data_IF_688909418471
#
_entry.id   IF_688909418471
#
_cell.length_a   1.000
_cell.length_b   1.000
_cell.length_c   1.000
_cell.angle_alpha   90.00
_cell.angle_beta   90.00
_cell.angle_gamma   90.00
#
_symmetry.space_group_name_H-M   'P 1'
#
loop_
_entity.id
_entity.type
_entity.pdbx_description
1 polymer ?
#
# COMPACT_ATOMS: atom_id res chain seq x y z
N UNK A 1 5.59 1.51 -40.15
CA UNK A 1 4.02 0.17 -39.72
C UNK A 1 4.23 1.20 -38.13
N UNK A 2 3.33 1.52 -37.73
CA UNK A 2 2.91 2.33 -36.69
C UNK A 2 2.71 2.11 -35.59
N UNK A 3 3.64 1.96 -34.65
CA UNK A 3 3.84 1.76 -32.93
C UNK A 3 2.63 2.95 -32.58
N UNK A 4 1.53 2.09 -32.09
CA UNK A 4 0.69 3.01 -31.39
C UNK A 4 0.98 2.92 -30.22
N UNK A 5 1.96 3.20 -29.65
CA UNK A 5 2.17 3.17 -28.33
C UNK A 5 1.36 4.14 -27.30
N UNK A 6 0.38 3.49 -27.08
CA UNK A 6 -0.37 4.21 -26.06
C UNK A 6 0.18 4.72 -24.98
N UNK A 7 -0.11 6.47 -25.42
CA UNK A 7 0.22 7.40 -24.19
C UNK A 7 -0.43 7.32 -22.69
N UNK A 8 0.73 6.05 -22.18
CA UNK A 8 0.44 5.78 -20.77
C UNK A 8 0.51 7.35 -20.13
N UNK A 9 -0.87 7.51 -18.92
CA UNK A 9 -0.96 8.70 -17.81
C UNK A 9 -1.24 8.28 -16.92
N UNK A 10 -1.00 8.41 -15.80
CA UNK A 10 -1.90 8.57 -14.87
C UNK A 10 -1.16 9.35 -13.52
N UNK A 11 -1.93 10.12 -12.45
CA UNK A 11 -1.69 10.82 -11.51
C UNK A 11 -2.40 10.30 -10.31
N UNK A 12 -1.63 10.45 -9.03
CA UNK A 12 -2.25 9.63 -7.66
C UNK A 12 -1.80 10.35 -6.75
N UNK A 13 -2.25 10.69 -5.40
CA UNK A 13 -1.49 10.76 -4.09
C UNK A 13 -0.20 9.89 -4.10
N UNK A 14 0.79 10.67 -4.05
CA UNK A 14 2.36 10.32 -3.30
C UNK A 14 1.82 9.35 -2.14
N UNK A 15 1.44 10.01 -1.20
CA UNK A 15 0.97 9.55 0.04
C UNK A 15 0.74 7.60 -0.27
N UNK A 16 -0.15 7.37 -1.47
CA UNK A 16 -0.47 5.71 -1.63
C UNK A 16 0.39 5.14 -2.15
N UNK A 17 1.74 6.10 -3.04
CA UNK A 17 2.68 4.75 -3.65
C UNK A 17 3.73 4.93 -2.24
N UNK A 18 3.88 5.58 -1.02
CA UNK A 18 4.83 5.76 -0.09
C UNK A 18 3.70 4.19 0.62
N UNK A 19 2.39 4.01 1.28
CA UNK A 19 1.89 3.30 1.88
C UNK A 19 2.15 2.04 1.15
N UNK A 20 2.02 1.84 -0.29
CA UNK A 20 2.23 0.47 -0.68
C UNK A 20 3.34 -0.04 -0.96
N UNK A 21 4.55 0.58 -0.58
CA UNK A 21 6.16 -0.13 -1.24
C UNK A 21 6.33 -1.25 -0.02
N UNK A 22 5.97 -1.87 1.02
CA UNK A 22 6.24 -2.85 1.77
C UNK A 22 5.81 -3.95 0.63
N UNK A 23 4.55 -3.97 0.30
CA UNK A 23 4.04 -5.22 -0.72
C UNK A 23 4.66 -5.23 -1.83
N UNK A 24 5.03 -4.18 -2.58
CA UNK A 24 6.25 -3.97 -3.92
C UNK A 24 7.60 -4.75 -3.64
N UNK A 25 7.75 -4.28 -2.20
CA UNK A 25 9.04 -4.51 -2.15
C UNK A 25 9.44 -6.24 -1.57
N UNK A 26 8.54 -7.01 -0.97
CA UNK A 26 7.88 -8.23 -0.91
C UNK A 26 8.42 -9.03 -1.64
N UNK A 27 8.83 -8.34 -3.17
CA UNK A 27 8.67 -9.49 -4.14
C UNK A 27 10.49 -9.41 -5.10
N UNK A 28 11.50 -8.55 -4.31
CA UNK A 28 12.29 -7.59 -5.16
C UNK A 28 12.74 -9.34 -5.05
N UNK A 29 13.42 -9.93 -4.44
CA UNK A 29 13.96 -11.59 -4.36
C UNK A 29 13.42 -12.43 -4.94
N UNK A 30 11.96 -12.48 -5.35
CA UNK A 30 11.85 -13.37 -6.44
C UNK A 30 11.78 -13.29 -7.71
N UNK A 31 12.95 -14.19 -8.16
CA UNK A 31 12.96 -14.30 -10.07
C UNK A 31 11.61 -14.93 -10.91
N UNK A 32 10.83 -15.74 -10.12
CA UNK A 32 9.58 -15.75 -10.91
C UNK A 32 8.31 -14.73 -11.02
N UNK A 33 8.36 -13.52 -10.32
CA UNK A 33 7.77 -12.26 -10.51
C UNK A 33 8.52 -11.02 -10.41
N UNK A 34 9.11 -11.31 -11.51
CA UNK A 34 9.62 -9.70 -12.50
C UNK A 34 8.71 -9.05 -13.69
N UNK A 35 8.26 -8.37 -12.71
CA UNK A 35 6.83 -7.30 -13.76
C UNK A 35 6.54 -6.12 -13.06
N UNK A 36 5.75 -5.49 -13.81
CA UNK A 36 5.28 -4.18 -13.25
C UNK A 36 4.04 -4.56 -11.81
N UNK A 37 4.66 -5.24 -10.60
CA UNK A 37 3.18 -5.94 -10.04
C UNK A 37 2.60 -4.23 -8.99
N UNK A 38 2.76 -2.98 -9.63
CA UNK A 38 1.50 -1.61 -9.17
C UNK A 38 0.96 -1.69 -10.79
N UNK A 39 0.02 -1.96 -10.55
CA UNK A 39 -1.09 -1.49 -11.70
C UNK A 39 -2.31 -0.55 -11.40
N UNK A 40 -2.50 0.39 -11.87
CA UNK A 40 -3.15 1.77 -11.91
C UNK A 40 -4.28 1.37 -13.09
N UNK A 41 -5.71 1.95 -13.05
CA UNK A 41 -6.55 1.58 -13.56
C UNK A 41 -7.50 2.96 -13.31
N UNK A 42 -8.52 3.38 -14.59
CA UNK A 42 -9.35 3.99 -14.26
C UNK A 42 -11.02 3.44 -13.77
N UNK A 43 -11.56 4.67 -12.90
CA UNK A 43 -12.70 3.77 -11.68
C UNK A 43 -13.79 4.40 -12.20
N UNK A 44 -14.67 3.73 -12.68
CA UNK A 44 -15.80 4.06 -13.27
C UNK A 44 -16.86 4.86 -11.97
N UNK A 45 -16.30 5.31 -10.91
CA UNK A 45 -16.88 5.74 -9.95
C UNK A 45 -16.03 7.51 -9.94
N UNK A 46 -15.24 7.37 -10.69
CA UNK A 46 -14.69 8.61 -10.85
C UNK A 46 -13.10 8.18 -9.85
N UNK A 47 -12.03 8.81 -10.38
CA UNK A 47 -10.56 8.67 -9.56
C UNK A 47 -9.80 7.51 -10.68
N UNK A 48 -8.80 7.20 -9.94
CA UNK A 48 -8.16 5.83 -10.38
C UNK A 48 -8.13 4.81 -9.02
N UNK A 49 -8.02 3.63 -9.50
CA UNK A 49 -7.82 2.50 -8.43
C UNK A 49 -5.94 2.03 -8.97
N UNK A 50 -5.52 1.94 -8.24
CA UNK A 50 -3.87 1.69 -7.60
C UNK A 50 -4.03 1.01 -6.73
N UNK A 51 -3.35 -0.62 -7.40
CA UNK A 51 -3.72 -2.00 -6.98
C UNK A 51 -1.90 -2.36 -6.74
N UNK A 52 -1.57 -2.66 -5.73
CA UNK A 52 -0.13 -3.48 -5.78
C UNK A 52 -0.20 -5.16 -5.22
N UNK A 53 0.33 -5.38 -5.52
CA UNK A 53 0.41 -7.27 -5.74
C UNK A 53 1.47 -7.92 -5.37
N UNK A 54 1.61 -8.68 -4.49
CA UNK A 54 2.49 -10.06 -4.18
C UNK A 54 2.05 -10.79 -4.11
N UNK A 55 3.19 -12.13 -3.47
CA UNK A 55 2.29 -13.18 -3.91
C UNK A 55 1.51 -13.87 -2.44
N UNK A 56 1.67 -13.37 -1.32
CA UNK A 56 0.80 -13.48 0.03
C UNK A 56 -0.10 -12.34 0.04
N UNK A 57 0.38 -11.23 -0.61
CA UNK A 57 -0.91 -9.70 -0.19
C UNK A 57 -1.24 -9.30 -1.11
N UNK A 58 -2.22 -8.15 -1.14
CA UNK A 58 -2.68 -6.92 -2.05
C UNK A 58 -2.68 -6.17 -1.91
N UNK A 59 -2.85 -4.87 -2.01
CA UNK A 59 -3.29 -3.50 -1.69
C UNK A 59 -4.44 -3.00 -2.65
N UNK A 60 -5.45 -2.53 -2.61
CA UNK A 60 -6.30 -2.04 -3.29
C UNK A 60 -6.87 -0.36 -3.01
N UNK A 61 -6.38 0.39 -3.51
CA UNK A 61 -6.53 2.24 -2.78
C UNK A 61 -7.38 2.58 -4.35
N UNK A 62 -8.52 3.14 -3.87
CA UNK A 62 -8.83 4.24 -4.58
C UNK A 62 -8.24 5.45 -4.56
N UNK A 63 -8.19 6.56 -5.40
CA UNK A 63 -8.06 7.75 -5.42
C UNK A 63 -9.01 8.93 -6.31
N UNK A 64 -9.65 9.20 -5.26
CA UNK A 64 -10.94 9.60 -5.85
C UNK A 64 -10.62 11.17 -6.67
N UNK A 65 -9.23 11.67 -6.08
CA UNK A 65 -8.88 12.62 -7.22
C UNK A 65 -7.70 12.36 -8.13
N UNK A 66 -7.50 10.93 -8.29
CA UNK A 66 -6.59 10.90 -9.17
C UNK A 66 -7.03 10.15 -10.71
N UNK A 67 -6.28 10.09 -11.58
CA UNK A 67 -6.68 9.78 -12.39
C UNK A 67 -5.46 8.96 -13.90
N UNK A 68 -6.27 8.18 -14.57
CA UNK A 68 -5.65 7.19 -15.55
C UNK A 68 -6.28 7.01 -17.06
N UNK A 69 -5.38 7.17 -17.81
CA UNK A 69 -6.13 7.08 -19.11
C UNK A 69 -6.65 6.04 -19.45
N UNK A 70 -6.00 5.02 -19.23
CA UNK A 70 -5.91 3.51 -19.67
C UNK A 70 -5.44 2.82 -18.44
N UNK A 71 -5.81 1.46 -18.30
CA UNK A 71 -4.99 0.74 -17.39
C UNK A 71 -3.81 0.61 -17.99
N UNK A 72 -2.77 0.47 -16.95
CA UNK A 72 -1.34 0.57 -16.96
C UNK A 72 -0.95 -0.06 -15.96
N UNK A 73 0.27 -0.86 -16.14
CA UNK A 73 1.47 -1.43 -14.95
C UNK A 73 2.60 -0.57 -14.79
N UNK A 74 2.98 -0.34 -13.25
CA UNK A 74 4.40 0.58 -13.57
C UNK A 74 5.18 -0.40 -12.58
N UNK A 75 6.77 -0.33 -13.31
CA UNK A 75 8.19 -0.67 -12.19
C UNK A 75 8.66 0.70 -12.18
N UNK A 76 8.35 0.77 -10.26
CA UNK A 76 9.00 1.85 -9.66
C UNK A 76 9.87 1.75 -9.22
N UNK A 77 11.41 3.08 -9.46
CA UNK A 77 12.14 2.88 -8.64
C UNK A 77 12.33 2.79 -7.25
N UNK A 78 13.02 2.49 -6.71
CA UNK A 78 12.94 2.36 -4.99
C UNK A 78 13.35 3.92 -4.35
N UNK A 79 13.91 4.61 -5.19
CA UNK A 79 14.01 6.10 -4.58
C UNK A 79 12.74 6.69 -4.46
N UNK A 80 12.09 6.80 -5.46
CA UNK A 80 10.95 7.04 -5.31
C UNK A 80 9.90 7.09 -4.73
N UNK A 81 10.09 6.04 -3.50
CA UNK A 81 9.20 5.59 -2.42
C UNK A 81 9.35 6.44 -1.55
N UNK A 82 10.90 6.84 -1.09
CA UNK A 82 11.37 7.63 -0.08
C UNK A 82 10.77 9.00 -0.03
N UNK A 83 10.79 9.83 -1.72
CA UNK A 83 10.38 11.18 -2.04
C UNK A 83 8.96 10.64 -1.94
N UNK A 84 8.05 10.21 -1.72
CA UNK A 84 6.66 10.02 -1.61
C UNK A 84 6.01 9.94 -0.20
N UNK A 85 7.20 9.54 0.66
CA UNK A 85 6.86 9.83 2.29
C UNK A 85 6.41 10.71 2.62
N UNK A 86 5.03 11.09 3.12
CA UNK A 86 4.39 11.95 3.93
C UNK A 86 5.51 12.61 4.85
N UNK A 87 5.77 13.88 5.03
CA UNK A 87 6.80 13.84 5.99
C UNK A 87 6.01 14.77 7.44
N UNK A 88 6.17 13.76 8.61
CA UNK A 88 5.81 13.89 9.97
C UNK A 88 6.29 15.76 10.27
N UNK A 89 5.21 15.70 11.33
CA UNK A 89 5.56 17.33 11.45
C UNK A 89 6.96 17.22 12.15
N UNK A 90 7.68 18.70 12.27
CA UNK A 90 8.78 18.70 13.34
C UNK A 90 9.31 18.72 14.51
N UNK A 91 9.36 17.58 15.16
CA UNK A 91 9.16 17.64 16.56
C UNK A 91 9.95 18.58 17.12
N UNK A 92 9.51 19.41 18.03
CA UNK A 92 10.29 20.70 18.79
C UNK A 92 10.30 20.80 20.00
N UNK A 93 11.24 20.74 20.98
CA UNK A 93 11.08 20.98 21.91
C UNK A 93 11.18 22.18 22.75
N UNK A 94 10.50 22.99 23.71
CA UNK A 94 10.96 24.13 24.45
C UNK A 94 10.12 24.35 25.37
N UNK A 95 11.33 24.46 26.57
CA UNK A 95 11.06 24.46 28.47
C UNK A 95 9.86 23.16 28.53
N UNK A 96 10.21 22.16 28.27
CA UNK A 96 9.33 20.97 28.65
C UNK A 96 7.97 20.57 27.19
N UNK A 97 7.59 21.86 26.69
CA UNK A 97 6.65 21.22 26.15
C UNK A 97 7.12 21.06 24.82
N UNK A 98 6.44 20.20 23.96
CA UNK A 98 6.66 19.83 22.52
C UNK A 98 5.48 20.85 21.91
N UNK A 99 6.04 20.93 20.98
CA UNK A 99 5.59 21.54 19.23
C UNK A 99 5.92 20.45 18.35
N UNK A 100 4.82 20.49 17.34
CA UNK A 100 4.92 19.62 16.12
C UNK A 100 4.53 20.62 14.99
N UNK A 101 4.90 21.84 14.32
CA UNK A 101 4.82 22.37 13.66
C UNK A 101 4.89 21.41 12.02
N UNK A 102 3.91 21.36 11.22
CA UNK A 102 3.53 21.17 10.14
C UNK A 102 4.84 21.92 8.89
N UNK A 103 5.41 20.71 7.93
CA UNK A 103 6.22 21.43 7.25
C UNK A 103 5.36 22.18 5.79
N UNK A 104 5.83 23.15 5.63
CA UNK A 104 4.94 23.80 4.49
C UNK A 104 4.42 22.97 2.90
N UNK A 105 3.47 23.70 2.96
CA UNK A 105 2.96 22.54 1.55
C UNK A 105 3.92 22.17 0.14
N UNK A 106 4.70 22.97 0.18
CA UNK A 106 5.43 23.10 -1.25
C UNK A 106 6.76 22.39 -1.17
N UNK A 107 6.66 21.70 0.41
CA UNK A 107 8.04 20.88 0.23
C UNK A 107 7.65 19.93 0.74
N UNK A 108 6.31 19.13 0.54
CA UNK A 108 5.64 17.75 0.67
C UNK A 108 5.34 17.03 -0.57
N UNK A 109 5.15 15.69 -0.86
CA UNK A 109 5.34 15.22 -1.91
C UNK A 109 3.37 15.63 -1.85
N UNK A 110 3.14 15.45 -2.68
CA UNK A 110 1.48 16.26 -3.32
C UNK A 110 1.33 14.65 -4.09
N UNK A 111 1.36 14.61 -5.79
CA UNK A 111 0.95 13.63 -7.00
C UNK A 111 2.02 12.66 -7.35
N UNK A 112 2.03 11.80 -7.46
CA UNK A 112 2.77 10.77 -8.25
C UNK A 112 2.31 10.84 -9.91
N UNK A 113 3.40 11.47 -10.68
CA UNK A 113 2.78 11.75 -12.10
C UNK A 113 3.41 10.32 -12.90
N UNK A 114 3.04 9.34 -13.75
CA UNK A 114 3.19 7.97 -13.97
C UNK A 114 2.83 8.95 -15.81
N UNK A 115 3.60 8.69 -16.69
CA UNK A 115 3.72 8.61 -17.93
C UNK A 115 4.44 7.47 -18.52
N UNK A 116 4.54 6.96 -20.28
CA UNK A 116 5.52 6.07 -21.03
C UNK A 116 7.04 6.63 -20.89
N UNK A 117 6.98 7.78 -20.90
CA UNK A 117 8.50 8.41 -20.95
C UNK A 117 9.11 8.41 -19.23
N UNK A 118 8.50 8.17 -18.26
CA UNK A 118 8.85 8.94 -17.13
C UNK A 118 8.07 9.22 -16.13
N UNK A 119 8.33 9.06 -14.71
CA UNK A 119 7.35 9.54 -13.63
C UNK A 119 8.41 10.34 -13.07
N UNK A 120 7.83 11.73 -12.06
CA UNK A 120 7.75 12.61 -11.12
C UNK A 120 6.93 12.45 -10.06
N UNK A 121 7.33 13.36 -8.99
CA UNK A 121 6.82 13.07 -7.85
C UNK A 121 6.78 14.45 -7.68
N UNK A 122 5.63 15.66 -7.57
CA UNK A 122 5.14 16.86 -7.36
C UNK A 122 5.07 17.10 -6.16
N UNK A 123 5.18 18.36 -5.68
CA UNK A 123 4.82 18.98 -4.19
C UNK A 123 3.07 19.20 -4.41
N UNK A 124 2.77 19.38 -3.06
CA UNK A 124 1.29 19.58 -2.80
C UNK A 124 1.21 21.08 -3.60
N UNK A 125 2.10 22.16 -3.14
CA UNK A 125 2.13 23.22 -3.44
C UNK A 125 3.27 24.05 -4.42
N UNK A 126 2.99 24.76 -5.11
CA UNK A 126 4.02 25.43 -5.65
C UNK A 126 4.65 25.79 -5.26
N UNK A 127 6.05 26.03 -4.81
CA UNK A 127 6.75 27.11 -3.82
C UNK A 127 6.93 28.77 -4.02
N UNK A 128 6.16 29.45 -3.19
CA UNK A 128 5.71 30.51 -3.25
C UNK A 128 6.74 31.64 -3.95
N UNK A 129 8.03 31.88 -3.90
CA UNK A 129 8.83 32.54 -4.58
C UNK A 129 9.28 32.21 -6.28
N UNK A 130 8.05 31.27 -6.74
CA UNK A 130 8.35 30.90 -8.02
C UNK A 130 6.97 30.65 -8.59
N UNK A 131 6.01 31.51 -8.17
CA UNK A 131 4.19 31.85 -8.03
C UNK A 131 4.20 32.70 -9.61
N UNK A 132 5.61 33.73 -10.22
CA UNK A 132 5.13 34.19 -11.04
C UNK A 132 6.13 33.20 -12.35
N UNK A 133 6.77 32.24 -12.28
CA UNK A 133 7.25 31.36 -13.07
C UNK A 133 6.08 30.67 -13.97
N UNK A 134 6.24 30.20 -15.31
CA UNK A 134 5.33 29.75 -15.75
C UNK A 134 4.88 28.05 -15.74
N UNK A 135 3.79 27.59 -16.50
CA UNK A 135 3.61 26.33 -15.97
C UNK A 135 4.39 25.23 -16.67
N UNK A 136 5.16 25.31 -17.17
CA UNK A 136 6.48 24.69 -17.81
C UNK A 136 7.20 24.68 -16.68
N UNK A 137 7.43 25.57 -15.81
CA UNK A 137 8.02 24.63 -14.71
C UNK A 137 7.64 24.64 -13.41
N UNK A 138 8.01 23.19 -13.87
CA UNK A 138 7.47 22.15 -12.70
C UNK A 138 8.28 21.06 -11.75
N UNK A 139 8.69 21.77 -10.50
CA UNK A 139 9.72 21.84 -10.17
C UNK A 139 9.16 20.38 -9.14
N UNK A 140 10.07 19.17 -9.21
CA UNK A 140 9.79 17.79 -8.61
C UNK A 140 10.51 17.14 -7.52
N UNK A 141 10.13 16.91 -6.19
CA UNK A 141 11.17 16.02 -5.37
C UNK A 141 11.41 15.04 -6.34
N UNK A 142 10.87 14.38 -7.47
CA UNK A 142 11.76 13.25 -7.63
C UNK A 142 11.81 12.96 -9.15
N UNK A 143 12.18 12.93 -9.91
CA UNK A 143 11.93 12.46 -11.50
C UNK A 143 12.58 11.36 -12.01
N UNK A 144 12.46 10.20 -12.76
CA UNK A 144 12.96 9.06 -13.38
C UNK A 144 12.30 9.08 -14.64
N UNK A 145 13.45 8.87 -15.72
CA UNK A 145 13.15 8.89 -17.24
C UNK A 145 12.80 7.24 -17.57
N UNK A 146 11.76 6.96 -18.52
CA UNK A 146 11.57 5.48 -18.63
C UNK A 146 12.88 4.70 -19.50
N UNK A 147 12.89 3.11 -18.37
CA UNK A 147 14.23 2.67 -19.49
C UNK A 147 14.18 2.12 -20.43
N UNK A 148 14.95 2.80 -21.33
CA UNK A 148 15.66 2.51 -23.11
C UNK A 148 16.73 1.12 -22.99
N UNK A 149 16.26 -0.09 -23.38
CA UNK A 149 17.31 -0.85 -23.61
C UNK A 149 17.09 -1.80 -22.02
N UNK A 150 18.02 -2.23 -21.58
CA UNK A 150 18.17 -2.98 -20.38
C UNK A 150 17.39 -2.34 -19.04
N UNK A 151 17.35 -3.49 -18.61
CA UNK A 151 16.25 -2.65 -17.53
C UNK A 151 16.53 -3.55 -16.20
N UNK A 152 16.95 -2.36 -14.64
CA UNK A 152 17.36 -3.03 -13.79
C UNK A 152 16.48 -2.21 -12.68
N UNK A 153 15.53 -3.44 -12.06
CA UNK A 153 14.77 -3.57 -11.28
C UNK A 153 14.94 -2.76 -9.84
N UNK A 154 14.33 -1.76 -9.51
CA UNK A 154 14.79 -1.00 -8.23
C UNK A 154 15.42 0.03 -8.55
N UNK A 155 15.63 0.32 -9.36
CA UNK A 155 16.56 1.27 -10.35
C UNK A 155 15.82 2.10 -11.19
N UNK A 156 15.55 1.23 -12.22
CA UNK A 156 14.40 2.23 -13.49
C UNK A 156 13.12 2.25 -13.47
N UNK A 157 12.93 3.25 -13.86
CA UNK A 157 11.20 3.22 -14.68
C UNK A 157 10.60 2.28 -15.47
N UNK A 158 9.22 1.76 -15.62
CA UNK A 158 9.38 1.47 -16.53
C UNK A 158 7.32 1.28 -16.70
N UNK A 159 6.88 1.77 -17.56
CA UNK A 159 5.15 1.48 -17.78
C UNK A 159 4.82 0.81 -18.81
N UNK A 160 4.03 -0.13 -19.07
CA UNK A 160 3.43 -0.94 -19.85
C UNK A 160 1.71 -0.73 -19.88
N UNK A 161 1.40 -1.51 -20.87
CA UNK A 161 -0.02 -1.44 -20.79
C UNK A 161 -0.67 -2.62 -19.88
N UNK A 162 -2.10 -2.46 -19.23
CA UNK A 162 -2.37 -2.52 -17.97
C UNK A 162 -2.13 -4.15 -18.06
N UNK A 163 -1.32 -4.73 -17.42
CA UNK A 163 -1.44 -6.55 -17.24
C UNK A 163 -2.41 -7.86 -17.15
N UNK A 164 -2.52 -8.72 -18.16
CA UNK A 164 -3.98 -9.06 -17.56
C UNK A 164 -3.68 -9.55 -16.09
N UNK A 165 -3.19 -9.56 -15.08
CA UNK A 165 -3.76 -10.08 -13.97
C UNK A 165 -5.26 -9.85 -13.78
N UNK A 166 -6.00 -10.74 -13.15
CA UNK A 166 -7.13 -10.91 -13.02
C UNK A 166 -7.56 -10.45 -11.18
N UNK A 167 -6.72 -9.38 -10.68
CA UNK A 167 -6.48 -9.15 -9.55
C UNK A 167 -8.27 -8.99 -8.64
N UNK A 168 -9.23 -8.62 -9.22
CA UNK A 168 -10.51 -8.61 -8.89
C UNK A 168 -11.03 -10.23 -8.83
N UNK A 169 -10.53 -11.02 -9.44
CA UNK A 169 -11.35 -12.68 -8.96
C UNK A 169 -11.11 -13.17 -7.71
N UNK A 170 -9.72 -12.74 -6.90
CA UNK A 170 -10.15 -13.16 -5.36
C UNK A 170 -10.98 -12.44 -4.83
N UNK A 171 -11.31 -11.30 -4.71
CA UNK A 171 -12.89 -10.45 -4.58
C UNK A 171 -14.14 -10.83 -4.45
N UNK A 172 -13.56 -10.95 -6.11
CA UNK A 172 -15.02 -11.53 -6.38
C UNK A 172 -15.63 -12.71 -5.74
N UNK A 173 -14.45 -13.86 -5.48
CA UNK A 173 -14.49 -14.96 -4.85
C UNK A 173 -14.99 -14.69 -3.40
N UNK A 174 -14.07 -13.84 -2.70
CA UNK A 174 -14.74 -13.27 -0.96
C UNK A 174 -16.00 -12.92 -1.29
N UNK A 175 -16.80 -12.42 -2.16
CA UNK A 175 -17.70 -11.73 -2.15
C UNK A 175 -19.00 -12.99 -2.50
N UNK A 176 -18.60 -13.63 -3.00
CA UNK A 176 -19.90 -14.82 -3.36
C UNK A 176 -19.91 -16.19 -2.48
N UNK A 177 -19.28 -16.03 -1.19
CA UNK A 177 -19.30 -17.17 -0.32
C UNK A 177 -20.44 -16.95 1.07
N UNK A 178 -20.91 -17.73 1.81
CA UNK A 178 -21.76 -17.99 2.13
C UNK A 178 -21.17 -18.26 3.78
N UNK A 179 -22.12 -17.90 4.64
CA UNK A 179 -21.56 -17.70 5.89
C UNK A 179 -20.70 -18.57 6.37
N UNK A 180 -19.46 -17.98 7.62
CA UNK A 180 -18.52 -18.48 8.23
C UNK A 180 -18.15 -20.06 8.75
N UNK A 181 -17.68 -20.98 8.58
CA UNK A 181 -16.97 -21.83 9.28
C UNK A 181 -16.10 -21.58 10.00
N UNK A 182 -15.52 -21.32 11.82
CA UNK A 182 -14.60 -21.19 11.97
C UNK A 182 -13.59 -21.99 11.62
N UNK A 183 -12.26 -21.54 11.22
CA UNK A 183 -11.45 -22.71 10.42
C UNK A 183 -10.21 -21.70 11.09
N UNK A 184 -9.17 -22.73 11.31
CA UNK A 184 -7.88 -21.88 11.88
C UNK A 184 -6.92 -21.60 11.04
N UNK A 185 -6.79 -20.37 10.60
CA UNK A 185 -5.89 -20.01 9.35
C UNK A 185 -4.53 -19.64 10.05
N UNK A 186 -3.29 -20.39 8.85
CA UNK A 186 -1.76 -19.83 9.41
C UNK A 186 -1.56 -18.83 8.85
N UNK A 187 -1.24 -17.82 9.12
CA UNK A 187 -0.51 -16.52 8.74
C UNK A 187 1.07 -16.35 9.04
N UNK A 188 1.68 -16.02 8.24
CA UNK A 188 3.01 -15.40 8.73
C UNK A 188 2.88 -13.99 9.43
N UNK A 189 3.58 -13.64 10.43
CA UNK A 189 3.39 -12.23 10.79
C UNK A 189 3.75 -11.30 9.90
N UNK A 190 4.81 -11.65 8.93
CA UNK A 190 5.69 -10.95 7.97
C UNK A 190 4.35 -10.24 6.98
N UNK A 191 3.70 -11.33 6.79
CA UNK A 191 2.82 -10.76 5.72
C UNK A 191 1.62 -9.62 6.44
N UNK A 192 1.26 -10.06 7.80
CA UNK A 192 0.40 -8.62 8.43
C UNK A 192 1.43 -7.56 7.90
N UNK A 193 2.78 -7.52 8.92
CA UNK A 193 3.64 -6.47 8.88
C UNK A 193 3.60 -5.60 7.61
N UNK A 194 3.54 -5.92 6.42
CA UNK A 194 2.89 -5.38 5.11
C UNK A 194 1.64 -4.17 5.42
N UNK A 195 1.48 -4.15 5.85
CA UNK A 195 0.08 -3.44 6.20
C UNK A 195 -0.05 -2.02 7.34
N UNK A 196 1.34 -2.57 7.96
CA UNK A 196 1.56 -1.99 8.66
C UNK A 196 1.89 -0.13 8.50
N UNK A 197 2.74 -0.07 7.52
CA UNK A 197 2.71 1.25 6.60
C UNK A 197 1.47 2.06 6.82
N UNK A 198 0.61 1.26 5.97
CA UNK A 198 -0.48 1.62 5.38
C UNK A 198 -1.71 2.42 6.90
N UNK A 199 -1.45 1.25 7.81
CA UNK A 199 -2.25 2.10 8.98
C UNK A 199 -1.82 2.93 9.58
N UNK A 200 -0.53 2.76 9.59
CA UNK A 200 0.15 4.17 10.34
C UNK A 200 -0.02 5.51 9.97
N UNK A 201 0.40 5.33 8.90
CA UNK A 201 0.00 6.72 7.41
C UNK A 201 -1.47 7.31 7.69
N UNK A 202 -2.40 6.02 7.57
CA UNK A 202 -3.98 6.49 7.75
C UNK A 202 -4.40 6.89 9.19
N UNK A 203 -3.65 6.19 10.25
CA UNK A 203 -3.87 6.73 11.84
C UNK A 203 -3.27 8.42 12.17
N UNK A 204 -2.25 8.21 11.27
CA UNK A 204 -1.55 9.54 11.96
C UNK A 204 -1.85 11.10 11.11
N UNK A 205 -2.69 10.77 10.08
CA UNK A 205 -3.66 11.89 9.57
C UNK A 205 -5.35 11.74 10.36
N UNK A 206 -5.62 10.68 10.73
CA UNK A 206 -6.85 10.92 11.24
C UNK A 206 -6.40 10.56 13.24
N UNK A 207 -7.94 11.52 14.12
CA UNK A 207 -6.82 11.69 15.26
C UNK A 207 -7.79 10.58 15.95
N UNK A 208 -8.84 9.83 15.37
CA UNK A 208 -9.23 8.60 16.15
C UNK A 208 -8.70 7.45 15.50
N UNK A 209 -7.80 6.74 16.24
CA UNK A 209 -7.10 5.26 15.77
C UNK A 209 -8.03 4.12 14.99
N UNK A 210 -7.17 4.36 13.42
CA UNK A 210 -8.06 3.25 12.80
C UNK A 210 -8.13 1.95 13.24
N UNK A 211 -8.79 1.51 12.94
CA UNK A 211 -9.04 -0.64 12.93
C UNK A 211 -9.14 -1.08 11.82
N UNK A 212 -8.01 -1.77 11.86
CA UNK A 212 -8.55 -2.71 10.49
C UNK A 212 -9.62 -3.97 11.02
N UNK A 213 -10.29 -4.44 10.33
CA UNK A 213 -11.14 -5.43 10.22
C UNK A 213 -10.97 -6.55 8.89
N UNK A 214 -10.75 -7.61 9.85
CA UNK A 214 -10.20 -8.92 8.29
C UNK A 214 -11.69 -9.30 8.24
N UNK A 215 -11.67 -10.05 7.76
CA UNK A 215 -12.90 -10.88 7.55
C UNK A 215 -12.11 -12.08 6.44
N UNK A 216 -12.39 -13.20 6.98
CA UNK A 216 -11.84 -14.64 6.20
C UNK A 216 -13.06 -15.27 5.60
N UNK A 217 -12.78 -15.21 3.63
CA UNK A 217 -13.43 -15.68 3.62
C UNK A 217 -13.17 -17.47 3.15
N UNK A 218 -14.27 -18.45 3.59
CA UNK A 218 -13.78 -20.08 3.04
C UNK A 218 -14.70 -20.19 1.73
N UNK A 219 -13.72 -21.17 0.70
CA UNK A 219 -13.55 -21.78 0.20
C UNK A 219 -14.26 -23.06 0.30
N UNK A 220 -15.61 -23.46 -0.63
CA UNK A 220 -16.34 -24.24 -0.47
C UNK A 220 -15.37 -25.76 -0.79
N UNK A 221 -14.97 -25.61 -1.91
CA UNK A 221 -13.80 -26.59 -2.32
C UNK A 221 -12.56 -26.84 -1.51
N UNK A 222 -11.48 -25.56 -1.24
CA UNK A 222 -10.53 -25.51 -0.95
C UNK A 222 -10.49 -25.94 1.26
N UNK A 223 -11.60 -25.05 1.56
CA UNK A 223 -11.58 -24.43 2.88
C UNK A 223 -10.89 -23.43 3.32
N UNK A 224 -10.09 -23.31 2.41
CA UNK A 224 -9.28 -21.42 2.76
C UNK A 224 -9.69 -20.68 1.44
N UNK A 225 -10.03 -19.61 1.91
CA UNK A 225 -10.09 -17.98 1.02
C UNK A 225 -9.11 -17.25 1.56
N UNK A 226 -9.56 -16.00 0.54
CA UNK A 226 -8.59 -14.81 1.02
C UNK A 226 -9.29 -14.32 2.06
N UNK A 227 -8.17 -13.84 3.16
CA UNK A 227 -8.26 -12.80 4.02
C UNK A 227 -8.63 -11.11 4.02
N UNK A 228 -9.75 -10.62 3.91
CA UNK A 228 -10.00 -9.21 3.06
C UNK A 228 -10.21 -8.75 4.45
N UNK A 229 -9.10 -7.60 4.57
CA UNK A 229 -8.46 -6.06 5.48
C UNK A 229 -9.46 -5.17 4.91
N UNK A 230 -10.01 -4.29 5.83
CA UNK A 230 -10.54 -2.97 5.35
C UNK A 230 -10.04 -2.21 6.35
N UNK A 231 -10.22 -0.64 6.52
CA UNK A 231 -9.97 -0.18 7.57
C UNK A 231 -11.21 0.97 7.98
N UNK A 232 -12.24 0.94 9.28
CA UNK A 232 -13.30 1.28 9.39
C UNK A 232 -13.83 2.75 8.58
N UNK A 233 -13.16 3.83 8.26
CA UNK A 233 -13.10 4.89 7.98
C UNK A 233 -12.57 5.06 6.52
N UNK A 234 -11.92 4.19 6.51
CA UNK A 234 -10.98 4.54 5.16
C UNK A 234 -11.77 3.78 4.20
N UNK A 235 -13.08 3.83 2.85
CA UNK A 235 -13.57 2.98 2.26
C UNK A 235 -13.20 2.83 1.08
N UNK A 236 -11.57 3.71 0.78
CA UNK A 236 -11.06 3.79 -0.47
C UNK A 236 -9.98 2.41 -0.52
N UNK A 237 -10.12 1.62 0.61
CA UNK A 237 -8.99 0.71 0.50
C UNK A 237 -9.62 -0.95 0.95
N UNK A 238 -8.68 -1.47 0.49
CA UNK A 238 -8.96 -2.75 0.34
C UNK A 238 -7.60 -3.54 0.58
N UNK A 239 -7.53 -4.40 1.36
CA UNK A 239 -6.31 -5.06 1.31
C UNK A 239 -6.72 -6.54 1.48
N UNK A 240 -5.83 -7.57 1.09
CA UNK A 240 -5.84 -8.87 1.09
C UNK A 240 -5.10 -9.82 1.34
N UNK A 241 -5.07 -11.10 2.19
CA UNK A 241 -3.73 -12.03 2.51
C UNK A 241 -4.17 -12.95 1.85
N UNK A 242 -3.30 -13.82 1.59
CA UNK A 242 -3.35 -15.25 1.56
C UNK A 242 -3.13 -16.18 2.56
N UNK A 243 -4.31 -16.96 3.34
CA UNK A 243 -3.72 -17.48 4.11
C UNK A 243 -3.08 -18.45 3.84
N UNK A 244 -1.93 -19.32 4.43
CA UNK A 244 -0.89 -20.65 4.17
C UNK A 244 -1.04 -21.52 4.61
N UNK A 245 -1.08 -23.03 3.96
CA UNK A 245 -1.14 -24.10 4.71
C UNK A 245 -0.21 -23.84 5.87
N UNK A 246 -0.41 -24.09 6.92
CA UNK A 246 0.34 -24.80 7.77
C UNK A 246 0.66 -25.76 8.12
N UNK A 247 1.95 -26.03 8.16
CA UNK A 247 3.10 -27.22 8.35
C UNK A 247 2.65 -28.55 9.16
N UNK A 248 1.97 -28.23 10.73
CA UNK A 248 1.48 -28.97 11.58
C UNK A 248 -0.21 -27.92 11.87
N UNK A 249 -0.79 -29.20 12.39
CA UNK A 249 -2.15 -28.67 13.11
C UNK A 249 -1.96 -27.62 13.97
N UNK A 250 -2.37 -26.72 14.04
CA UNK A 250 -1.70 -25.15 15.03
C UNK A 250 -2.29 -26.41 16.70
N UNK A 251 -1.73 -26.35 17.61
CA UNK A 251 -1.93 -26.10 18.81
C UNK A 251 -3.55 -25.16 19.38
N UNK A 252 -4.51 -26.39 19.65
CA UNK A 252 -5.63 -25.19 19.66
C UNK A 252 -5.95 -24.81 21.61
N UNK A 253 -5.48 -25.26 22.46
CA UNK A 253 -5.14 -25.15 23.63
C UNK A 253 -4.49 -23.92 24.39
N UNK A 254 -4.85 -22.94 24.87
CA UNK A 254 -4.11 -21.68 25.40
C UNK A 254 -3.23 -22.84 26.36
N UNK A 255 -1.72 -21.85 26.28
CA UNK A 255 -0.56 -22.66 27.39
C UNK A 255 -0.93 -22.07 28.97
N UNK A 256 -1.29 -23.76 29.38
CA UNK A 256 -1.75 -23.70 30.72
C UNK A 256 -1.58 -22.40 32.05
N UNK A 257 -0.59 -21.68 31.66
CA UNK A 257 0.39 -21.13 32.07
C UNK A 257 -0.09 -19.27 31.83
N UNK A 258 -1.37 -19.39 31.38
CA UNK A 258 -2.31 -17.96 31.12
C UNK A 258 -3.38 -18.36 31.69
N UNK A 259 -3.69 -19.61 32.04
CA UNK A 259 -4.74 -19.88 33.16
C UNK A 259 -4.33 -19.97 34.93
N UNK A 260 -3.16 -21.01 34.47
CA UNK A 260 -2.18 -20.42 36.04
C UNK A 260 -2.59 -19.02 37.26
N UNK A 261 -3.59 -19.02 37.68
CA UNK A 261 -3.29 -17.81 38.86
C UNK A 261 -2.48 -17.68 39.96
N UNK A 262 -1.67 -17.29 40.29
CA UNK A 262 -0.33 -17.10 40.81
C UNK A 262 -0.77 -17.06 41.92
N UNK A 263 -0.46 -18.37 43.20
CA UNK A 263 -1.04 -17.74 44.51
C UNK A 263 -0.90 -16.78 45.25
N UNK A 264 -1.99 -15.86 45.49
CA UNK A 264 -1.40 -14.83 45.89
C UNK A 264 -0.83 -15.56 47.25
N UNK A 265 0.21 -14.67 47.15
CA UNK A 265 1.36 -14.79 48.80
C UNK A 265 0.40 -14.40 49.70
N UNK A 266 0.28 -15.83 50.50
CA UNK A 266 -0.25 -15.95 51.94
C UNK A 266 0.41 -14.66 52.43
N UNK A 267 0.34 -13.69 53.19
CA UNK A 267 0.73 -12.73 53.76
C UNK A 267 0.61 -13.57 55.55
N UNK A 268 1.49 -13.54 55.73
CA UNK A 268 2.14 -14.28 57.30
C UNK A 268 2.93 -15.54 56.82
N UNK A 269 4.14 -15.02 57.59
CA UNK A 269 4.51 -14.94 59.19
C UNK A 269 5.88 -14.11 59.37
N UNK A 270 5.19 -13.41 60.75
CA UNK A 270 6.00 -12.57 61.34
C UNK A 270 7.77 -13.08 61.69
#
# INVERSE_FOLDING_TARGET
>A
MTDDSKHLYAHFRAEILWMIQPILASQQNDESYFGCNLIIEPCDLGGCIIVAISRTAMAVFRDPSGYCTTAMSALVPEAAFEHCKPHAAIPMSYCGQQYSPRLPEWSQAGDVVMHSAGMFVGTKMRHPDWMAEDDEFYPCLYQRTGAVGSLEVGIDYKAEPGRSVSWRAPLTQAMELPAREEDIIGINPGVIGLFERMHNTVTENRQNGIHFYALQTTNSTTGHGPIILRMHDYPDFVGVMMPMSLPKDPQRDLPEWLTTTFPETQGGVQ
#
